data_IF_537946939114
#
_entry.id   IF_537946939114
#
_cell.length_a   1.000
_cell.length_b   1.000
_cell.length_c   1.000
_cell.angle_alpha   90.00
_cell.angle_beta   90.00
_cell.angle_gamma   90.00
#
_symmetry.space_group_name_H-M   'P 1'
#
loop_
_entity.id
_entity.type
_entity.pdbx_description
1 polymer ?
#
# COMPACT_ATOMS: atom_id res chain seq x y z
N UNK A 1 -2.32 -12.01 17.17
CA UNK A 1 -3.44 -11.90 15.78
C UNK A 1 -2.97 -11.48 14.33
N UNK A 2 -3.56 -12.92 13.32
CA UNK A 2 -3.27 -12.47 12.27
C UNK A 2 -3.75 -11.59 11.26
N UNK A 3 -3.32 -10.93 10.82
CA UNK A 3 -3.73 -9.55 9.92
C UNK A 3 -3.74 -10.12 8.85
N UNK A 4 -5.27 -9.44 8.12
CA UNK A 4 -5.64 -10.06 7.40
C UNK A 4 -5.92 -8.82 5.70
N UNK A 5 -5.28 -9.08 4.84
CA UNK A 5 -4.69 -8.20 3.37
C UNK A 5 -5.98 -8.78 2.50
N UNK A 6 -6.26 -8.12 1.78
CA UNK A 6 -6.70 -8.43 0.57
C UNK A 6 -5.39 -8.66 -0.44
N UNK A 7 -5.80 -9.85 -1.53
CA UNK A 7 -5.30 -9.91 -2.47
C UNK A 7 -4.77 -9.09 -3.11
N UNK A 8 -4.96 -7.66 -3.52
CA UNK A 8 -4.14 -6.60 -4.10
C UNK A 8 -3.06 -6.39 -3.15
N UNK A 9 -3.73 -6.27 -1.33
CA UNK A 9 -2.64 -5.57 -0.20
C UNK A 9 -1.27 -6.59 -0.45
N UNK A 10 -2.03 -7.99 -0.22
CA UNK A 10 -0.36 -8.82 0.05
C UNK A 10 0.16 -9.10 -1.33
N UNK A 11 -0.68 -8.92 -2.79
CA UNK A 11 0.25 -8.80 -3.71
C UNK A 11 1.43 -7.42 -3.68
N UNK A 12 0.96 -6.18 -2.82
CA UNK A 12 1.40 -5.13 -3.18
C UNK A 12 2.95 -5.42 -1.96
N UNK A 13 2.61 -6.21 -1.01
CA UNK A 13 3.40 -6.47 0.39
C UNK A 13 4.36 -7.74 -0.41
N UNK A 14 4.30 -8.58 -1.14
CA UNK A 14 5.54 -9.58 -1.87
C UNK A 14 5.92 -8.79 -2.71
N UNK A 15 5.76 -7.81 -3.49
CA UNK A 15 6.26 -7.03 -4.74
C UNK A 15 7.26 -6.15 -4.18
N UNK A 16 6.80 -5.43 -2.49
CA UNK A 16 7.87 -4.89 -2.10
C UNK A 16 9.10 -5.84 -1.49
N UNK A 17 9.24 -7.04 -1.08
CA UNK A 17 9.76 -7.69 -0.76
C UNK A 17 10.96 -7.82 -1.93
N UNK A 18 10.10 -8.15 -3.19
CA UNK A 18 10.66 -8.73 -4.18
C UNK A 18 11.75 -7.24 -4.95
N UNK A 19 11.02 -6.11 -5.04
CA UNK A 19 11.52 -4.95 -5.39
C UNK A 19 13.08 -4.82 -4.15
N UNK A 20 12.93 -5.33 -3.34
CA UNK A 20 13.83 -4.93 -2.00
C UNK A 20 15.09 -5.73 -2.96
N UNK A 21 14.61 -7.11 -2.80
CA UNK A 21 15.60 -7.75 -3.33
C UNK A 21 16.32 -7.29 -4.58
N UNK A 22 15.41 -7.16 -5.80
CA UNK A 22 16.03 -6.66 -6.95
C UNK A 22 17.28 -5.34 -6.71
N UNK A 23 16.80 -4.51 -6.11
CA UNK A 23 17.57 -3.79 -6.19
C UNK A 23 18.82 -4.02 -4.65
N UNK A 24 18.87 -4.95 -4.09
CA UNK A 24 19.88 -5.31 -3.64
C UNK A 24 19.82 -4.75 -2.01
N UNK A 25 18.49 -4.57 -1.53
CA UNK A 25 18.45 -3.84 -0.29
C UNK A 25 18.69 -5.11 1.10
N UNK A 26 19.05 -4.80 1.69
CA UNK A 26 19.09 -5.72 3.15
C UNK A 26 17.53 -5.71 3.95
N UNK A 27 17.00 -4.63 3.22
CA UNK A 27 15.78 -4.18 4.43
C UNK A 27 14.24 -3.82 3.26
N UNK A 28 13.62 -4.00 3.98
CA UNK A 28 12.60 -3.52 3.77
C UNK A 28 12.02 -2.20 4.10
N UNK A 29 11.92 -0.88 3.55
CA UNK A 29 11.78 0.28 3.90
C UNK A 29 10.29 0.61 3.14
N UNK A 30 9.78 2.30 3.97
CA UNK A 30 8.56 2.68 3.46
C UNK A 30 8.62 2.73 1.77
N UNK A 31 9.94 3.05 1.29
CA UNK A 31 9.99 3.29 -0.49
C UNK A 31 9.53 1.80 -0.94
N UNK A 32 10.27 0.75 -0.74
CA UNK A 32 9.90 -0.46 -0.73
C UNK A 32 8.33 -0.52 -0.73
N UNK A 33 7.73 -0.26 0.25
CA UNK A 33 5.91 -0.46 0.43
C UNK A 33 5.89 0.55 -0.92
N UNK A 34 6.24 1.46 -0.96
CA UNK A 34 5.75 2.28 -2.27
C UNK A 34 5.70 1.85 -3.27
N UNK A 35 7.08 0.86 -3.38
CA UNK A 35 7.57 0.52 -4.76
C UNK A 35 6.19 -0.59 -5.50
N UNK A 36 5.95 -1.63 -4.13
CA UNK A 36 4.91 -2.40 -4.27
C UNK A 36 3.76 -2.25 -4.48
N UNK A 37 3.07 -1.38 -3.82
CA UNK A 37 1.62 -0.39 -4.32
C UNK A 37 1.54 0.01 -4.97
N UNK A 38 2.84 0.51 -5.98
CA UNK A 38 2.88 1.03 -7.76
C UNK A 38 2.80 -0.57 -8.61
N UNK A 39 3.24 -1.88 -8.12
CA UNK A 39 3.71 -2.39 -8.73
C UNK A 39 2.83 -3.05 -9.65
N UNK A 40 1.80 -3.50 -9.51
CA UNK A 40 0.99 -3.93 -10.07
C UNK A 40 -0.04 -2.90 -10.75
N UNK A 41 -0.45 -1.65 -10.36
CA UNK A 41 -1.12 -1.02 -11.20
C UNK A 41 -2.62 -0.83 -11.60
N UNK A 42 -2.95 -2.07 -10.67
CA UNK A 42 -4.79 -1.94 -10.66
C UNK A 42 -5.12 -2.10 -9.44
N UNK A 43 -4.67 -1.80 -8.14
CA UNK A 43 -4.95 -1.23 -7.08
C UNK A 43 -5.56 -0.14 -6.80
N UNK A 44 -6.37 0.56 -5.29
CA UNK A 44 -6.86 1.66 -5.37
C UNK A 44 -5.19 2.24 -5.03
N UNK A 45 -4.75 2.01 -4.67
CA UNK A 45 -3.43 2.76 -4.34
C UNK A 45 -2.87 3.03 -5.56
N UNK A 46 -2.46 1.91 -6.03
CA UNK A 46 -1.95 2.20 -7.75
C UNK A 46 -2.65 3.09 -8.02
N UNK A 47 -4.01 2.91 -8.50
CA UNK A 47 -4.50 3.60 -9.14
C UNK A 47 -4.29 5.63 -8.64
N UNK A 48 -4.48 5.68 -6.92
CA UNK A 48 -4.21 7.00 -6.74
C UNK A 48 -3.18 7.75 -7.27
N UNK A 49 -2.05 6.26 -6.83
CA UNK A 49 -0.77 7.11 -7.01
C UNK A 49 -0.54 7.78 -8.24
N UNK A 50 -0.91 7.04 -9.69
CA UNK A 50 -0.89 6.76 -11.01
C UNK A 50 -1.69 8.38 -11.25
N UNK A 51 -2.63 8.75 -10.85
CA UNK A 51 -3.37 9.82 -10.87
C UNK A 51 -2.54 11.25 -10.45
N UNK A 52 -1.57 10.92 -9.38
CA UNK A 52 -0.45 12.43 -9.14
C UNK A 52 0.56 11.91 -9.57
N UNK A 53 1.07 11.45 -11.23
CA UNK A 53 2.00 11.05 -11.69
C UNK A 53 3.08 10.55 -11.35
N UNK A 54 2.77 9.27 -10.61
CA UNK A 54 3.67 8.22 -9.44
C UNK A 54 3.88 7.54 -9.93
N UNK A 55 4.75 6.85 -10.62
CA UNK A 55 4.93 5.24 -11.24
C UNK A 55 5.70 4.54 -10.41
N UNK A 56 5.82 3.21 -10.64
CA UNK A 56 6.81 2.42 -10.58
C UNK A 56 8.24 2.56 -10.76
N UNK A 57 8.28 3.28 -12.17
CA UNK A 57 9.71 3.06 -12.74
C UNK A 57 10.30 4.34 -12.20
N UNK A 58 9.45 5.25 -11.89
CA UNK A 58 9.78 6.59 -11.11
C UNK A 58 10.81 6.45 -10.33
N UNK A 59 9.89 6.26 -9.46
CA UNK A 59 10.18 5.59 -8.20
C UNK A 59 11.25 4.87 -7.56
N UNK A 60 11.59 3.65 -8.97
CA UNK A 60 12.65 2.72 -8.69
C UNK A 60 13.70 3.43 -9.04
N UNK A 61 14.10 4.66 -10.33
CA UNK A 61 14.92 5.26 -10.68
C UNK A 61 15.72 6.45 -9.03
N UNK A 62 14.46 7.09 -8.46
CA UNK A 62 14.88 7.80 -7.28
C UNK A 62 15.52 6.75 -6.30
N UNK A 63 14.83 6.00 -6.16
CA UNK A 63 15.39 5.23 -5.00
C UNK A 63 16.61 4.55 -5.04
N UNK A 64 16.63 3.78 -6.41
CA UNK A 64 18.07 3.77 -6.85
C UNK A 64 19.15 4.74 -7.01
N UNK A 65 18.61 5.63 -7.08
CA UNK A 65 19.80 7.06 -7.11
C UNK A 65 20.27 7.77 -5.67
N UNK A 66 19.21 7.40 -4.94
CA UNK A 66 19.13 8.28 -3.45
C UNK A 66 19.73 6.69 -2.68
N UNK A 67 19.80 5.79 -2.42
CA UNK A 67 20.46 4.39 -1.86
C UNK A 67 21.30 4.05 -2.82
N UNK A 68 21.16 3.94 -4.05
CA UNK A 68 22.36 3.14 -4.60
C UNK A 68 21.38 1.49 -5.32
N UNK A 69 22.48 0.95 -5.42
CA UNK A 69 21.42 -0.42 -6.03
C UNK A 69 23.04 -1.57 -5.33
N UNK A 70 22.55 -2.43 -4.41
CA UNK A 70 23.41 -3.24 -4.56
C UNK A 70 23.46 -4.75 -4.91
N UNK A 71 24.02 -5.43 -4.70
CA UNK A 71 24.20 -6.87 -4.98
C UNK A 71 22.73 -7.49 -4.90
N UNK A 72 22.14 -8.37 -6.02
CA UNK A 72 21.25 -8.51 -5.96
C UNK A 72 21.07 -9.80 -4.52
N UNK A 73 20.22 -10.29 -4.02
CA UNK A 73 20.48 -10.68 -2.52
C UNK A 73 20.20 -12.28 -2.67
N UNK A 74 20.54 -13.08 -2.73
CA UNK A 74 20.58 -14.60 -3.48
C UNK A 74 20.13 -15.71 -2.26
N UNK A 75 20.57 -15.35 -1.06
CA UNK A 75 20.54 -16.44 -0.01
C UNK A 75 19.61 -16.04 1.23
N UNK A 76 19.64 -14.19 1.54
CA UNK A 76 19.02 -13.27 2.95
C UNK A 76 17.32 -13.28 2.38
N UNK A 77 16.18 -12.90 2.61
CA UNK A 77 15.48 -12.17 2.73
C UNK A 77 16.04 -10.77 3.27
N UNK A 78 15.00 -10.15 2.53
CA UNK A 78 15.42 -8.63 3.44
C UNK A 78 14.51 -8.28 4.70
N UNK A 79 15.06 -7.73 5.75
CA UNK A 79 14.44 -7.40 6.80
C UNK A 79 13.71 -6.69 6.98
N UNK A 80 12.15 -6.82 7.50
CA UNK A 80 11.44 -5.26 7.78
C UNK A 80 11.79 -4.24 9.08
N UNK A 81 11.98 -2.87 8.24
CA UNK A 81 12.29 -2.20 9.23
C UNK A 81 11.18 -2.02 10.55
N UNK A 82 11.48 -0.97 11.64
CA UNK A 82 10.54 -0.97 12.32
C UNK A 82 9.70 -0.06 11.93
N UNK A 83 9.70 0.90 11.30
CA UNK A 83 8.87 1.73 10.82
C UNK A 83 7.83 1.22 9.56
N UNK A 84 8.58 0.08 9.18
CA UNK A 84 7.42 -0.26 8.21
C UNK A 84 6.58 -1.52 8.85
N UNK A 85 6.87 -1.89 10.28
CA UNK A 85 6.06 -2.56 11.05
C UNK A 85 5.17 -2.31 12.02
N UNK A 86 5.73 -0.82 11.86
CA UNK A 86 4.59 0.30 12.58
C UNK A 86 3.30 0.73 11.34
N UNK A 87 4.04 1.10 10.22
CA UNK A 87 2.82 1.37 9.28
C UNK A 87 2.19 0.02 8.71
N UNK A 88 2.25 -1.01 9.15
CA UNK A 88 1.61 -2.12 9.01
C UNK A 88 0.48 -2.65 9.94
N UNK A 89 1.15 -2.06 11.15
CA UNK A 89 0.27 -2.24 12.15
C UNK A 89 -0.88 -1.05 12.31
N UNK A 90 -0.45 0.09 11.60
CA UNK A 90 -1.44 1.05 11.67
C UNK A 90 -2.58 0.79 10.38
N UNK A 91 -1.98 0.46 9.36
CA UNK A 91 -2.57 -0.18 8.58
C UNK A 91 -4.16 -0.87 9.00
N UNK A 92 -3.46 -1.87 9.61
CA UNK A 92 -4.81 -2.67 10.42
C UNK A 92 -5.77 -1.94 11.41
N UNK A 93 -5.17 -0.99 11.83
CA UNK A 93 -5.86 -0.14 12.91
C UNK A 93 -6.96 0.61 12.12
N UNK A 94 -6.62 1.37 11.05
CA UNK A 94 -7.08 2.09 10.04
C UNK A 94 -8.23 1.15 9.16
N UNK A 95 -7.99 0.03 8.87
CA UNK A 95 -9.46 -0.80 8.21
C UNK A 95 -10.15 -1.25 9.61
N UNK A 96 -9.47 -1.29 10.58
CA UNK A 96 -10.95 -1.94 11.78
C UNK A 96 -11.64 -0.26 11.79
N UNK A 97 -10.98 0.94 12.14
CA UNK A 97 -11.76 1.76 12.03
C UNK A 97 -12.76 2.30 11.17
N UNK A 98 -11.88 1.64 9.82
CA UNK A 98 -13.35 2.36 8.74
C UNK A 98 -14.34 0.80 8.81
N UNK A 99 -14.35 0.16 9.84
CA UNK A 99 -15.19 -0.74 9.57
C UNK A 99 -15.01 -2.16 8.27
N UNK A 100 -13.89 -2.23 8.10
CA UNK A 100 -13.65 -3.39 6.92
C UNK A 100 -12.66 -4.85 8.13
N UNK A 101 -13.40 -5.67 6.99
CA UNK A 101 -12.65 -6.70 7.71
C UNK A 101 -11.00 -7.03 7.20
N UNK A 102 -10.94 -7.21 5.99
CA UNK A 102 -9.48 -6.61 5.70
C UNK A 102 -8.91 -5.71 5.20
N UNK A 103 -7.47 -5.55 5.05
CA UNK A 103 -6.62 -4.61 4.93
C UNK A 103 -6.05 -4.50 3.45
N UNK A 104 -6.21 -3.36 3.01
CA UNK A 104 -6.75 -3.17 1.63
C UNK A 104 -5.67 -2.29 1.41
N UNK A 105 -5.06 -2.25 0.04
CA UNK A 105 -4.15 -1.19 -0.41
C UNK A 105 -4.16 0.48 0.21
N UNK A 106 -5.62 0.57 0.00
CA UNK A 106 -6.07 2.04 0.71
C UNK A 106 -5.52 2.22 2.21
N UNK A 107 -6.01 1.13 2.98
CA UNK A 107 -5.22 1.38 4.15
C UNK A 107 -4.05 0.90 4.40
N UNK A 108 -2.94 0.39 3.67
CA UNK A 108 -1.75 0.64 3.69
C UNK A 108 -1.20 2.39 3.26
N UNK A 109 -1.53 2.39 1.98
CA UNK A 109 -1.20 3.61 1.51
C UNK A 109 -2.03 4.99 2.72
N UNK A 110 -2.69 4.84 3.17
CA UNK A 110 -3.07 5.62 4.13
C UNK A 110 -2.07 5.85 5.59
N UNK A 111 -1.78 4.36 5.78
CA UNK A 111 -1.04 3.99 7.18
C UNK A 111 0.43 5.03 6.65
N UNK A 112 0.63 4.74 5.51
CA UNK A 112 1.97 4.92 4.94
C UNK A 112 1.95 6.61 4.91
N UNK A 113 1.47 6.98 4.34
CA UNK A 113 0.99 8.91 4.96
C UNK A 113 0.93 9.67 5.85
N UNK A 114 0.43 8.85 6.97
CA UNK A 114 0.43 9.04 8.42
C UNK A 114 1.62 9.13 8.63
N UNK A 115 2.58 8.66 8.35
CA UNK A 115 3.84 8.39 8.72
C UNK A 115 4.61 9.50 8.43
N UNK A 116 4.99 10.90 8.68
CA UNK A 116 4.89 11.85 7.74
C UNK A 116 6.37 11.89 7.91
N UNK A 117 7.03 11.07 8.63
CA UNK A 117 8.60 11.26 8.54
C UNK A 117 9.40 10.16 7.76
N UNK A 118 8.46 9.29 6.94
CA UNK A 118 9.11 8.40 6.33
C UNK A 118 9.79 8.86 4.96
N UNK A 119 10.15 7.96 4.37
CA UNK A 119 11.32 8.17 3.35
C UNK A 119 9.88 8.05 2.19
N UNK A 120 8.89 6.99 2.30
CA UNK A 120 8.30 7.30 0.89
C UNK A 120 7.31 8.76 1.04
N UNK A 121 7.12 9.42 1.89
CA UNK A 121 6.51 10.49 1.81
C UNK A 121 7.43 11.82 1.82
N UNK A 122 8.54 11.50 1.90
CA UNK A 122 9.38 12.06 1.41
C UNK A 122 9.82 12.70 0.13
N UNK A 123 9.83 10.97 -0.69
CA UNK A 123 9.77 11.03 -2.03
C UNK A 123 8.50 11.54 -2.81
N UNK A 124 7.13 11.29 -2.30
CA UNK A 124 6.02 11.83 -2.88
C UNK A 124 6.29 13.41 -2.65
N UNK A 125 6.40 13.69 -1.68
CA UNK A 125 6.76 15.25 -1.52
C UNK A 125 8.04 15.79 -2.47
N UNK A 126 8.61 15.24 -2.74
CA UNK A 126 9.42 15.93 -4.03
C UNK A 126 9.01 16.10 -4.92
N UNK A 127 7.80 14.55 -5.80
CA UNK A 127 7.49 14.40 -6.83
C UNK A 127 5.65 15.70 -7.17
N UNK A 128 5.52 16.08 -5.92
CA UNK A 128 5.13 17.59 -6.10
C UNK A 128 3.54 16.95 -5.25
N UNK A 129 3.48 15.57 -4.65
CA UNK A 129 2.15 15.33 -4.66
C UNK A 129 1.60 15.78 -2.91
N UNK A 130 0.58 16.55 -2.67
CA UNK A 130 -0.11 17.06 -1.90
C UNK A 130 -0.58 15.38 -1.06
N UNK A 131 -0.05 15.33 -0.01
CA UNK A 131 0.45 14.03 1.03
C UNK A 131 -1.68 14.44 1.21
N UNK A 132 -2.00 15.09 1.84
CA UNK A 132 -3.41 15.78 2.58
C UNK A 132 -4.41 15.31 1.71
N UNK A 133 -4.44 15.86 1.08
CA UNK A 133 -5.04 15.17 -0.62
C UNK A 133 -5.16 13.73 -0.99
N UNK A 134 -3.72 13.55 -0.91
CA UNK A 134 -3.98 11.77 -1.13
C UNK A 134 -4.58 11.07 -0.19
N UNK A 135 -4.47 11.28 0.80
CA UNK A 135 -4.72 10.62 2.03
C UNK A 135 -6.31 10.60 1.85
N UNK A 136 -6.88 11.75 1.72
CA UNK A 136 -7.91 12.22 1.99
C UNK A 136 -8.90 11.07 0.31
N UNK A 137 -8.29 10.82 -0.33
CA UNK A 137 -8.89 10.49 -1.47
C UNK A 137 -8.68 9.04 -1.07
N UNK A 138 -7.90 8.43 -0.25
CA UNK A 138 -7.56 7.23 0.12
C UNK A 138 -8.54 6.68 1.06
N UNK A 139 -8.81 7.32 1.87
CA UNK A 139 -10.01 7.80 2.97
C UNK A 139 -11.18 7.51 2.45
N UNK A 140 -11.47 8.25 0.95
CA UNK A 140 -13.01 8.59 1.15
C UNK A 140 -13.29 6.71 -0.15
N UNK A 141 -12.19 6.23 -0.34
CA UNK A 141 -12.17 5.38 -0.86
C UNK A 141 -12.84 4.23 -0.62
N UNK A 142 -13.94 3.00 -1.31
CA UNK A 142 -14.97 2.33 -0.49
C UNK A 142 -14.34 1.32 -0.31
N UNK A 143 -13.52 0.23 -1.28
CA UNK A 143 -12.98 -0.72 -0.83
C UNK A 143 -12.01 -0.87 -1.69
N UNK A 144 -10.69 -1.38 -1.24
CA UNK A 144 -9.84 -2.29 -2.71
C UNK A 144 -10.03 -3.73 -2.48
N UNK A 145 -10.29 -3.79 -3.76
CA UNK A 145 -10.84 -5.53 -3.87
C UNK A 145 -11.95 -5.85 -2.96
N UNK A 146 -12.71 -4.39 -2.96
CA UNK A 146 -14.11 -4.79 -2.46
C UNK A 146 -14.97 -6.07 -3.00
N UNK A 147 -14.72 -5.74 -4.50
CA UNK A 147 -15.52 -7.25 -5.17
C UNK A 147 -14.97 -8.39 -4.56
N UNK A 148 -13.49 -8.49 -4.49
CA UNK A 148 -12.77 -9.99 -4.46
C UNK A 148 -12.87 -10.29 -3.38
N UNK A 149 -13.20 -9.85 -2.02
CA UNK A 149 -13.36 -10.28 -0.59
C UNK A 149 -14.75 -10.27 -0.65
N UNK A 150 -15.84 -9.86 -1.53
CA UNK A 150 -16.74 -9.64 -0.98
C UNK A 150 -17.59 -10.65 -2.34
N UNK A 151 -17.05 -10.85 -3.33
CA UNK A 151 -17.28 -11.99 -4.13
C UNK A 151 -16.90 -13.90 -3.25
N UNK A 152 -16.15 -13.38 -2.41
CA UNK A 152 -15.55 -14.82 -1.38
C UNK A 152 -16.54 -15.17 -0.28
N UNK A 153 -16.93 -13.91 -0.22
CA UNK A 153 -17.97 -13.95 0.62
C UNK A 153 -18.90 -13.08 1.22
N UNK A 154 -19.23 -12.96 -0.13
CA UNK A 154 -20.33 -11.72 0.59
C UNK A 154 -21.09 -11.23 -0.14
N UNK A 155 -21.91 -10.56 -0.26
CA UNK A 155 -22.63 -10.36 -1.19
C UNK A 155 -22.76 -9.10 -0.63
N UNK A 156 -23.24 -9.08 -0.81
CA UNK A 156 -23.26 -8.34 -1.24
C UNK A 156 -24.06 -7.83 -0.86
N UNK A 157 -24.19 -7.07 -1.20
CA UNK A 157 -24.55 -7.16 -1.44
C UNK A 157 -25.22 -6.60 -1.52
N UNK A 158 -25.72 -6.23 -1.84
CA UNK A 158 -25.69 -6.06 -1.84
C UNK A 158 -26.94 -5.39 -1.34
N UNK A 159 -26.87 -5.86 -1.71
CA UNK A 159 -27.90 -4.60 -1.46
C UNK A 159 -27.86 -4.53 -0.81
N UNK A 160 -28.41 -4.59 -1.40
CA UNK A 160 -28.81 -4.22 -1.23
C UNK A 160 -28.65 -3.49 -0.68
N UNK A 161 -29.07 -3.28 -1.03
CA UNK A 161 -29.52 -2.72 -0.86
C UNK A 161 -30.09 -2.39 -0.13
N UNK A 162 -30.17 -2.65 -0.20
CA UNK A 162 -29.95 -1.90 -0.02
C UNK A 162 -30.17 -1.15 0.50
N UNK A 163 -30.02 -1.95 0.72
CA UNK A 163 -29.99 -1.48 0.89
C UNK A 163 -29.74 -0.61 1.56
N UNK A 164 -29.69 -1.11 1.98
CA UNK A 164 -29.43 -0.96 1.87
C UNK A 164 -29.07 0.08 2.06
N UNK A 165 -28.76 0.02 2.29
CA UNK A 165 -28.05 0.32 2.79
C UNK A 165 -27.72 0.46 3.10
N UNK A 166 -27.36 0.26 3.03
CA UNK A 166 -26.73 -0.22 3.78
C UNK A 166 -26.64 0.05 4.23
N UNK A 167 -26.17 -0.86 3.80
CA UNK A 167 -25.59 -0.65 4.35
C UNK A 167 -25.03 -0.77 4.39
N UNK A 168 -25.44 -0.73 4.36
CA UNK A 168 -24.92 -0.93 4.14
C UNK A 168 -24.60 -0.81 4.48
#
# INVERSE_FOLDING_TARGET
MTNRFTENAQAALNAAVESAKKLGHTYIGSEHILLGLLYKGNSIAANLLNSKGVTYEKIVDIVSANTGVGEAMQAMDPQTTPRVSHILELSAELARLTGQTFIGTEHILMALLKVSDCEAVRLLRNEGVNIAELYNQAASSMTDDGAAYASSGVPSSSEGKNSSGSYS
#
